data_IF_852357903169
#
_entry.id   IF_852357903169
#
_cell.length_a   1.000
_cell.length_b   1.000
_cell.length_c   1.000
_cell.angle_alpha   90.00
_cell.angle_beta   90.00
_cell.angle_gamma   90.00
#
_symmetry.space_group_name_H-M   'P 1'
#
loop_
_entity.id
_entity.type
_entity.pdbx_description
1 polymer ?
#
# COMPACT_ATOMS: atom_id res chain seq x y z
N UNK A 1 2.21 26.18 12.14
CA UNK A 1 2.59 24.88 11.94
C UNK A 1 1.60 23.96 11.72
N UNK A 2 1.39 23.65 10.40
CA UNK A 2 0.41 22.57 9.76
C UNK A 2 -0.28 21.18 10.40
N UNK A 3 0.61 20.66 11.39
CA UNK A 3 1.14 19.41 12.01
C UNK A 3 0.96 19.95 13.39
N UNK A 4 0.02 18.68 14.17
CA UNK A 4 -0.24 18.69 15.48
C UNK A 4 0.88 17.55 16.22
N UNK A 5 0.80 17.78 18.03
CA UNK A 5 1.98 17.13 18.99
C UNK A 5 2.91 15.86 18.62
N UNK A 6 2.41 14.94 17.44
CA UNK A 6 2.94 14.44 17.12
C UNK A 6 4.09 13.80 15.81
N UNK A 7 3.94 15.58 15.21
CA UNK A 7 4.52 15.20 13.94
C UNK A 7 5.70 15.01 13.81
N UNK A 8 5.85 13.95 12.39
CA UNK A 8 7.29 14.37 12.06
C UNK A 8 7.71 15.39 11.82
N UNK A 9 8.97 15.98 12.18
CA UNK A 9 9.34 17.38 11.70
C UNK A 9 10.19 17.17 10.24
N UNK A 10 9.83 17.80 9.57
CA UNK A 10 10.54 17.21 8.28
C UNK A 10 10.41 18.59 7.14
N UNK A 11 11.66 19.00 6.57
CA UNK A 11 11.82 20.20 6.08
C UNK A 11 10.65 20.40 4.69
N UNK A 12 10.16 19.06 4.26
CA UNK A 12 9.39 19.38 3.00
C UNK A 12 8.13 18.30 3.80
N UNK A 13 6.94 18.74 2.81
CA UNK A 13 5.21 17.95 3.14
C UNK A 13 4.95 17.91 1.90
N UNK A 14 4.53 16.97 1.21
CA UNK A 14 3.95 16.39 0.23
C UNK A 14 2.62 16.08 0.55
N UNK A 15 1.08 16.82 -0.06
CA UNK A 15 -0.04 16.42 0.37
C UNK A 15 -0.55 15.88 -0.71
N UNK A 16 -1.37 15.24 -0.79
CA UNK A 16 -2.02 14.52 -1.45
C UNK A 16 -3.53 14.82 -1.64
N UNK A 17 -4.32 15.24 -2.11
CA UNK A 17 -6.00 15.38 -2.76
C UNK A 17 -6.25 14.63 -4.00
N UNK A 18 -7.34 14.29 -3.66
CA UNK A 18 -8.04 13.60 -4.78
C UNK A 18 -9.46 14.32 -4.65
N UNK A 19 -10.32 14.12 -5.65
CA UNK A 19 -11.67 13.82 -6.28
C UNK A 19 -12.10 12.61 -5.20
N UNK A 20 -13.32 12.46 -4.56
CA UNK A 20 -14.03 11.64 -4.57
C UNK A 20 -14.76 10.33 -5.68
N UNK A 21 -14.01 9.41 -6.36
CA UNK A 21 -14.43 8.51 -7.14
C UNK A 21 -14.00 7.08 -6.59
N UNK A 22 -14.61 6.27 -7.56
CA UNK A 22 -14.61 5.10 -7.17
C UNK A 22 -13.20 4.30 -6.83
N UNK A 23 -12.43 3.91 -5.97
CA UNK A 23 -10.97 3.40 -5.47
C UNK A 23 -10.65 4.62 -4.89
N UNK A 24 -10.70 5.91 -5.12
CA UNK A 24 -9.47 6.93 -5.11
C UNK A 24 -8.72 7.05 -3.83
N UNK A 25 -8.97 6.56 -2.87
CA UNK A 25 -8.22 6.12 -2.04
C UNK A 25 -7.09 4.97 -2.23
N UNK A 26 -7.21 4.04 -3.06
CA UNK A 26 -5.92 3.04 -2.99
C UNK A 26 -5.25 3.66 -4.38
N UNK A 27 -6.09 4.38 -5.35
CA UNK A 27 -5.15 4.89 -6.46
C UNK A 27 -4.65 6.36 -5.92
N UNK A 28 -4.74 6.98 -4.84
CA UNK A 28 -3.83 7.71 -4.41
C UNK A 28 -2.75 7.46 -3.33
N UNK A 29 -3.22 6.31 -2.56
CA UNK A 29 -2.68 5.16 -2.10
C UNK A 29 -1.12 4.48 -3.27
N UNK A 30 -1.22 4.46 -4.03
CA UNK A 30 -0.41 3.58 -5.23
C UNK A 30 0.76 5.05 -5.88
N UNK A 31 -0.27 5.83 -5.76
CA UNK A 31 1.02 7.62 -6.48
C UNK A 31 1.62 7.37 -5.46
N UNK A 32 0.82 7.90 -3.79
CA UNK A 32 2.07 8.00 -2.78
C UNK A 32 3.09 7.35 -2.77
N UNK A 33 2.89 5.76 -2.68
CA UNK A 33 3.74 4.61 -2.67
C UNK A 33 5.18 4.99 -3.90
N UNK A 34 4.36 5.60 -4.77
CA UNK A 34 5.37 5.61 -6.35
C UNK A 34 6.61 6.82 -5.97
N UNK A 35 5.84 8.03 -5.56
CA UNK A 35 6.19 9.21 -4.89
C UNK A 35 7.37 9.02 -3.84
N UNK A 36 6.92 7.68 -2.46
CA UNK A 36 8.25 7.33 -1.86
C UNK A 36 8.81 6.79 -2.46
N UNK A 37 9.21 5.80 -2.86
CA UNK A 37 10.09 5.48 -4.13
C UNK A 37 11.03 6.05 -4.60
N UNK A 38 10.30 6.92 -5.31
CA UNK A 38 11.32 7.67 -6.70
C UNK A 38 12.34 8.88 -5.27
N UNK A 39 11.45 9.68 -4.04
CA UNK A 39 12.40 10.34 -3.26
C UNK A 39 13.53 9.40 -2.96
N UNK A 40 12.98 8.35 -2.24
CA UNK A 40 14.32 7.12 -2.07
C UNK A 40 14.95 6.71 -2.73
N UNK A 41 14.92 6.52 -3.63
CA UNK A 41 15.98 6.30 -4.83
C UNK A 41 16.46 7.89 -5.59
N UNK A 42 16.43 8.94 -5.31
CA UNK A 42 17.19 10.22 -4.90
C UNK A 42 17.75 10.38 -3.58
N UNK A 43 17.72 9.51 -2.46
CA UNK A 43 18.78 9.47 -1.17
C UNK A 43 17.59 10.18 -0.37
N UNK A 44 16.55 10.74 -0.45
CA UNK A 44 15.69 11.13 0.89
C UNK A 44 15.03 10.15 1.48
N UNK A 45 14.90 10.78 2.78
CA UNK A 45 14.32 10.23 3.49
C UNK A 45 12.60 10.21 3.73
N UNK A 46 11.86 9.61 3.88
CA UNK A 46 10.03 9.49 3.67
C UNK A 46 9.47 8.77 4.91
N UNK A 47 8.63 9.64 5.23
CA UNK A 47 7.39 9.31 6.53
C UNK A 47 6.28 9.47 5.97
N UNK A 48 4.72 8.23 5.91
CA UNK A 48 3.81 8.54 5.37
C UNK A 48 2.81 9.26 7.12
N UNK A 49 2.17 10.27 6.86
CA UNK A 49 1.41 11.08 7.58
C UNK A 49 0.06 10.91 7.26
N UNK A 50 -1.02 10.57 8.60
CA UNK A 50 -2.45 10.50 8.18
C UNK A 50 -2.96 11.49 8.24
N UNK A 51 -3.89 11.97 7.01
CA UNK A 51 -4.91 13.06 7.29
C UNK A 51 -4.95 13.69 8.48
N UNK A 52 -5.78 12.77 9.39
CA UNK A 52 -6.13 12.91 10.70
C UNK A 52 -5.50 14.38 11.52
N UNK A 53 -4.15 14.79 11.23
CA UNK A 53 -3.30 15.58 12.04
C UNK A 53 -3.60 16.77 11.23
N UNK A 54 -3.59 17.26 10.62
CA UNK A 54 -3.82 18.07 9.54
C UNK A 54 -5.29 18.99 10.16
N UNK A 55 -4.85 20.56 10.04
CA UNK A 55 -5.96 21.85 10.32
C UNK A 55 -7.10 21.16 9.21
N UNK A 56 -8.31 22.02 10.03
CA UNK A 56 -9.76 21.48 9.15
C UNK A 56 -9.31 22.08 8.17
N UNK A 57 -8.71 23.53 7.86
CA UNK A 57 -8.76 24.79 6.43
C UNK A 57 -7.96 23.66 5.72
N UNK A 58 -7.04 22.77 5.76
CA UNK A 58 -6.66 22.00 4.63
C UNK A 58 -6.78 20.75 4.39
N UNK A 59 -7.93 20.30 4.85
CA UNK A 59 -8.59 19.08 4.71
C UNK A 59 -9.21 18.98 3.55
N UNK A 60 -9.16 20.11 2.60
CA UNK A 60 -9.99 20.25 1.44
C UNK A 60 -9.36 21.42 0.85
N UNK A 61 -9.00 21.64 -0.61
CA UNK A 61 -8.65 22.38 -1.53
C UNK A 61 -8.80 22.08 -2.93
N UNK A 62 -9.86 23.09 -3.62
CA UNK A 62 -10.00 23.17 -4.81
C UNK A 62 -11.40 21.87 -5.10
N UNK A 63 -11.91 22.04 -4.35
CA UNK A 63 -13.06 21.03 -3.95
C UNK A 63 -12.71 19.27 -4.00
N UNK A 64 -11.09 19.36 -3.80
CA UNK A 64 -10.32 18.00 -3.64
C UNK A 64 -10.42 17.63 -1.82
N UNK A 65 -10.28 16.35 -1.66
CA UNK A 65 -10.00 16.33 -0.51
C UNK A 65 -8.82 15.96 -0.49
N UNK A 66 -8.18 15.73 1.22
CA UNK A 66 -6.85 15.69 1.57
C UNK A 66 -6.92 13.89 1.88
N UNK A 67 -6.17 12.95 0.96
CA UNK A 67 -6.16 11.72 1.65
C UNK A 67 -4.86 11.15 2.29
N UNK A 68 -3.90 11.68 2.13
CA UNK A 68 -2.60 11.36 2.73
C UNK A 68 -1.53 12.81 2.83
N UNK A 69 -0.32 12.46 3.47
CA UNK A 69 1.00 13.64 3.69
C UNK A 69 2.18 12.49 3.67
N UNK A 70 3.29 12.77 2.62
CA UNK A 70 4.51 12.13 3.01
C UNK A 70 5.30 13.26 3.32
N UNK A 71 6.09 13.45 4.48
CA UNK A 71 7.03 14.36 5.04
C UNK A 71 8.23 13.67 4.41
N UNK A 72 8.90 14.56 4.33
CA UNK A 72 10.46 13.97 3.17
C UNK A 72 11.51 14.81 3.40
N UNK A 73 12.65 14.77 3.48
CA UNK A 73 14.36 14.84 3.54
C UNK A 73 15.49 14.59 3.54
N UNK A 74 16.57 14.91 3.65
CA UNK A 74 17.73 14.47 4.07
C UNK A 74 17.44 13.62 5.44
N UNK A 75 17.91 12.64 5.42
CA UNK A 75 17.81 11.66 7.31
C UNK A 75 19.06 11.75 7.82
N UNK A 76 19.21 12.12 9.00
CA UNK A 76 20.18 11.86 9.69
C UNK A 76 20.77 10.27 9.84
N UNK A 77 20.60 9.43 8.58
CA UNK A 77 21.18 8.33 8.92
C UNK A 77 20.70 7.29 7.59
N UNK A 78 21.10 6.27 7.41
CA UNK A 78 20.19 5.48 6.11
C UNK A 78 18.59 5.97 5.88
N UNK A 79 18.67 6.36 5.05
CA UNK A 79 17.40 6.69 4.54
C UNK A 79 15.96 5.33 4.13
N UNK A 80 16.96 4.47 3.94
CA UNK A 80 16.33 3.10 3.43
C UNK A 80 16.71 2.30 4.74
N UNK A 81 15.60 0.67 4.85
CA UNK A 81 16.00 0.16 6.09
C UNK A 81 16.35 -1.26 5.56
N UNK A 82 16.78 -2.33 6.39
CA UNK A 82 17.20 -3.61 6.07
C UNK A 82 15.69 -4.34 5.81
N UNK A 83 15.58 -5.12 5.03
CA UNK A 83 14.52 -6.22 4.70
C UNK A 83 14.13 -6.81 5.93
N UNK A 84 15.30 -7.40 6.86
CA UNK A 84 15.48 -7.92 8.22
C UNK A 84 15.01 -7.16 9.30
N UNK A 85 15.16 -5.81 9.05
CA UNK A 85 14.93 -4.66 10.27
C UNK A 85 13.33 -4.29 10.14
N UNK A 86 12.90 -4.78 8.81
CA UNK A 86 11.19 -4.31 8.84
C UNK A 86 10.08 -5.26 9.58
N UNK A 87 9.60 -4.25 10.35
CA UNK A 87 8.87 -5.57 11.42
C UNK A 87 7.46 -5.81 10.85
N UNK A 88 7.94 -6.68 9.96
CA UNK A 88 6.14 -7.92 8.69
C UNK A 88 6.22 -9.11 9.20
N UNK A 89 4.82 -9.25 9.21
CA UNK A 89 4.55 -10.72 9.29
C UNK A 89 5.20 -11.55 8.23
N UNK A 90 5.21 -12.80 8.30
CA UNK A 90 6.07 -14.19 7.21
C UNK A 90 5.36 -14.00 6.30
N UNK A 91 5.72 -14.23 5.22
CA UNK A 91 4.43 -14.94 3.74
C UNK A 91 4.31 -15.88 4.57
N UNK A 92 4.06 -16.67 5.04
CA UNK A 92 3.29 -18.06 5.76
C UNK A 92 2.02 -17.91 6.31
N UNK A 93 2.09 -16.49 6.75
CA UNK A 93 0.69 -15.88 7.71
C UNK A 93 0.33 -14.86 7.01
N UNK A 94 0.64 -14.34 5.90
CA UNK A 94 -0.17 -13.87 4.55
C UNK A 94 -0.79 -14.76 3.31
N UNK A 95 -0.19 -15.85 2.90
CA UNK A 95 -0.38 -16.41 2.36
C UNK A 95 -1.32 -17.68 2.16
N UNK A 96 -1.54 -18.46 1.57
CA UNK A 96 -2.40 -19.82 1.12
C UNK A 96 -1.86 -20.25 -0.08
N UNK A 97 -0.81 -20.99 -0.26
CA UNK A 97 -0.07 -21.34 -1.83
C UNK A 97 -1.23 -22.29 -1.82
N UNK A 98 -1.56 -22.42 -3.04
CA UNK A 98 -2.39 -23.32 -3.68
C UNK A 98 -1.61 -24.23 -4.64
N UNK A 99 -0.89 -23.80 -5.06
CA UNK A 99 0.11 -24.28 -5.58
C UNK A 99 1.85 -24.08 -5.69
N UNK A 100 2.96 -24.64 -6.18
CA UNK A 100 4.00 -23.79 -5.71
C UNK A 100 4.24 -22.80 -6.29
N UNK A 101 4.53 -21.65 -5.76
CA UNK A 101 4.98 -20.62 -6.06
C UNK A 101 6.51 -20.51 -7.56
N UNK A 102 5.97 -19.98 -8.22
CA UNK A 102 7.40 -19.79 -8.64
C UNK A 102 8.62 -18.51 -8.07
N UNK A 103 9.76 -18.31 -8.73
CA UNK A 103 10.49 -17.43 -8.19
C UNK A 103 10.43 -15.88 -8.16
N UNK A 104 9.59 -15.58 -9.29
CA UNK A 104 9.45 -14.51 -9.75
C UNK A 104 8.29 -13.87 -8.81
N UNK A 105 7.41 -15.11 -8.45
CA UNK A 105 6.05 -14.73 -7.39
C UNK A 105 6.26 -14.73 -6.28
N UNK A 106 7.38 -15.58 -5.95
CA UNK A 106 7.60 -15.28 -4.20
C UNK A 106 8.56 -13.63 -3.98
N UNK A 107 9.03 -13.12 -4.88
CA UNK A 107 9.92 -12.00 -5.18
C UNK A 107 8.66 -10.48 -5.09
N UNK A 108 7.24 -10.95 -6.25
CA UNK A 108 6.52 -9.97 -5.74
C UNK A 108 5.41 -9.89 -4.68
N UNK A 109 5.06 -11.38 -3.74
CA UNK A 109 4.73 -11.57 -2.51
C UNK A 109 5.71 -10.67 -1.61
N UNK A 110 6.87 -10.79 -1.25
CA UNK A 110 7.92 -10.04 -1.10
C UNK A 110 8.37 -8.78 -0.54
N UNK A 111 8.09 -8.07 -2.17
CA UNK A 111 7.55 -6.59 -2.22
C UNK A 111 6.51 -6.00 -1.53
N UNK A 112 5.14 -7.02 -1.89
CA UNK A 112 4.09 -6.78 -1.18
C UNK A 112 3.82 -6.89 0.14
N UNK A 113 4.73 -7.80 0.89
CA UNK A 113 4.64 -7.94 2.16
C UNK A 113 5.28 -7.07 3.14
N UNK A 114 6.42 -6.23 2.29
CA UNK A 114 7.53 -5.33 2.97
C UNK A 114 6.54 -4.11 2.78
N UNK A 115 5.79 -3.68 2.33
CA UNK A 115 4.87 -2.25 2.18
C UNK A 115 4.85 -1.97 3.48
N UNK A 116 4.77 -0.71 3.92
CA UNK A 116 4.65 -0.28 4.91
C UNK A 116 2.68 -0.29 4.77
N UNK A 117 2.11 -0.05 6.18
CA UNK A 117 0.73 0.33 6.38
C UNK A 117 0.05 1.14 7.74
N UNK A 118 -0.74 1.84 7.60
CA UNK A 118 -0.96 2.54 8.88
C UNK A 118 -1.30 1.92 10.28
N UNK A 119 -0.55 2.58 11.20
CA UNK A 119 -0.19 1.28 12.33
C UNK A 119 0.31 -0.46 11.94
N UNK A 120 1.03 -0.25 11.25
CA UNK A 120 1.86 -1.64 10.81
C UNK A 120 0.62 -3.01 10.77
N UNK A 121 -1.11 -2.53 10.25
CA UNK A 121 -1.32 -3.76 10.35
C UNK A 121 -1.67 -4.69 9.29
N UNK A 122 -1.18 -4.43 8.65
CA UNK A 122 -0.93 -5.20 7.32
C UNK A 122 -2.03 -6.11 6.85
N UNK A 123 -2.81 -5.67 6.28
CA UNK A 123 -4.55 -5.91 6.37
C UNK A 123 -4.78 -7.13 5.28
N UNK A 124 -3.47 -7.14 4.16
CA UNK A 124 -3.49 -8.14 2.87
C UNK A 124 -3.70 -9.83 3.42
N UNK A 125 -4.29 -10.41 2.57
CA UNK A 125 -4.16 -11.77 2.57
C UNK A 125 -4.07 -12.25 1.32
N UNK A 126 -3.29 -13.39 0.95
CA UNK A 126 -2.90 -14.02 -0.78
C UNK A 126 -3.34 -14.83 -0.70
N UNK A 127 -4.04 -15.65 -1.72
CA UNK A 127 -4.10 -16.71 -2.37
C UNK A 127 -3.46 -17.03 -3.67
N UNK A 128 -2.71 -18.16 -3.28
CA UNK A 128 -1.60 -18.19 -4.33
C UNK A 128 -1.63 -19.23 -5.42
N UNK A 129 -1.56 -19.06 -6.74
CA UNK A 129 -1.61 -20.17 -7.87
C UNK A 129 -0.47 -19.99 -8.38
N UNK A 130 -0.21 -20.65 -9.47
CA UNK A 130 0.89 -20.34 -10.77
C UNK A 130 1.39 -19.57 -11.19
N UNK A 131 0.06 -18.36 -11.68
CA UNK A 131 -0.27 -17.76 -12.66
C UNK A 131 -0.55 -16.85 -11.92
N UNK A 132 -1.47 -16.64 -10.66
CA UNK A 132 -1.95 -14.91 -10.38
C UNK A 132 -2.10 -15.57 -8.87
N UNK A 133 -2.42 -13.97 -7.94
CA UNK A 133 -2.51 -13.82 -6.71
C UNK A 133 -3.79 -13.75 -6.44
N UNK A 134 -4.52 -14.28 -5.70
CA UNK A 134 -5.77 -12.88 -5.08
C UNK A 134 -5.71 -12.47 -4.01
N UNK A 135 -5.92 -11.38 -4.24
CA UNK A 135 -5.64 -10.41 -2.93
C UNK A 135 -6.77 -10.17 -2.02
N UNK A 136 -7.03 -9.78 -0.74
CA UNK A 136 -7.84 -9.94 0.38
C UNK A 136 -7.41 -9.31 1.29
N UNK A 137 -8.93 -8.47 1.64
CA UNK A 137 -8.95 -7.44 3.08
C UNK A 137 -9.28 -8.51 4.24
N UNK A 138 -8.66 -8.43 5.61
CA UNK A 138 -8.65 -9.04 6.59
C UNK A 138 -9.97 -8.10 6.91
N UNK A 139 -10.87 -8.47 7.35
CA UNK A 139 -12.08 -7.47 7.89
C UNK A 139 -11.95 -6.97 9.06
N UNK A 140 -11.92 -5.73 9.23
CA UNK A 140 -12.01 -5.08 10.49
C UNK A 140 -13.28 -4.66 11.10
N UNK A 141 -13.71 -4.89 12.20
CA UNK A 141 -15.00 -4.07 12.67
C UNK A 141 -14.81 -2.82 13.09
N UNK A 142 -14.18 -2.35 12.84
CA UNK A 142 -14.05 -0.58 13.26
C UNK A 142 -14.24 -0.08 11.76
N UNK A 143 -15.16 0.61 11.12
CA UNK A 143 -15.00 1.05 9.66
C UNK A 143 -13.95 2.32 9.62
N UNK A 144 -13.71 3.26 10.61
CA UNK A 144 -12.27 3.70 10.55
C UNK A 144 -11.19 3.34 9.86
N UNK A 145 -10.97 1.87 10.33
CA UNK A 145 -9.86 1.23 9.77
C UNK A 145 -9.89 1.20 8.24
N UNK A 146 -11.09 0.59 7.93
CA UNK A 146 -10.82 0.26 6.27
C UNK A 146 -11.23 1.52 5.33
N UNK A 147 -11.05 2.56 5.67
CA UNK A 147 -10.69 3.46 5.22
C UNK A 147 -9.13 3.99 4.94
N UNK A 148 -8.54 3.21 5.99
CA UNK A 148 -7.27 3.51 5.56
C UNK A 148 -6.43 2.39 5.03
N UNK A 149 -7.27 0.86 4.95
CA UNK A 149 -7.11 0.01 4.11
C UNK A 149 -7.08 0.24 2.89
N UNK A 150 -7.81 0.57 2.29
CA UNK A 150 -7.97 1.31 0.95
C UNK A 150 -6.84 1.86 0.26
N UNK A 151 -5.80 2.68 1.05
CA UNK A 151 -4.58 3.26 1.11
C UNK A 151 -3.62 2.40 0.97
N UNK A 152 -3.66 1.66 2.11
CA UNK A 152 -2.54 0.47 2.48
C UNK A 152 -2.44 -0.41 1.15
N UNK A 153 -3.94 -0.99 0.56
CA UNK A 153 -3.62 -1.64 -0.65
C UNK A 153 -2.88 -0.81 -1.59
N UNK A 154 -2.93 0.77 -1.71
CA UNK A 154 -2.71 1.34 -3.41
C UNK A 154 -0.81 1.06 -2.79
N UNK A 155 -0.94 1.17 -1.74
CA UNK A 155 0.57 1.55 -1.23
C UNK A 155 1.43 -0.09 -1.74
N UNK A 156 1.03 -1.14 -1.33
CA UNK A 156 1.35 -2.47 -1.39
C UNK A 156 1.32 -3.00 -2.39
N UNK A 157 -0.07 -2.39 -3.59
CA UNK A 157 0.27 -2.52 -4.96
C UNK A 157 1.33 -1.88 -6.04
N UNK A 158 2.04 -0.59 -5.64
CA UNK A 158 2.73 -0.04 -6.06
C UNK A 158 4.19 -1.05 -6.40
N UNK A 159 4.28 -1.03 -4.70
CA UNK A 159 5.62 -2.17 -4.81
C UNK A 159 5.94 -3.59 -5.62
N UNK A 160 4.44 -4.15 -5.19
CA UNK A 160 4.11 -5.18 -5.99
C UNK A 160 4.76 -5.30 -7.41
N UNK A 161 3.81 -4.09 -7.86
CA UNK A 161 3.79 -3.98 -9.60
C UNK A 161 5.65 -2.83 -10.04
N UNK A 162 6.18 -2.69 -9.15
CA UNK A 162 7.44 -1.91 -9.17
C UNK A 162 8.40 -3.60 -9.22
N UNK A 163 7.94 -4.42 -8.13
CA UNK A 163 8.82 -6.09 -8.43
C UNK A 163 8.70 -6.48 -9.61
N UNK A 164 7.11 -6.13 -10.21
CA UNK A 164 6.80 -6.78 -11.27
C UNK A 164 7.34 -6.48 -12.99
N UNK A 165 7.94 -5.06 -12.56
CA UNK A 165 8.47 -4.62 -13.95
C UNK A 165 9.88 -4.89 -13.44
N UNK A 166 10.09 -4.79 -12.57
CA UNK A 166 11.95 -5.07 -12.35
C UNK A 166 12.38 -6.51 -12.92
N UNK A 167 11.27 -7.61 -12.92
CA UNK A 167 10.81 -8.55 -13.63
C UNK A 167 10.64 -9.14 -14.86
N UNK A 168 10.51 -7.89 -15.32
CA UNK A 168 9.54 -7.61 -16.87
C UNK A 168 8.78 -8.69 -17.48
N UNK A 169 7.73 -8.88 -16.27
CA UNK A 169 6.20 -9.15 -15.95
C UNK A 169 5.19 -8.20 -16.57
N UNK A 170 4.56 -9.07 -17.32
CA UNK A 170 3.15 -8.12 -17.47
C UNK A 170 2.13 -8.55 -16.67
N UNK A 171 1.79 -8.27 -16.04
CA UNK A 171 1.04 -8.39 -14.76
C UNK A 171 -0.19 -7.18 -14.33
N UNK A 172 -1.56 -7.89 -14.64
CA UNK A 172 -2.91 -7.07 -14.70
C UNK A 172 -3.47 -6.93 -13.47
N UNK A 173 -3.80 -6.12 -12.85
CA UNK A 173 -4.27 -5.75 -11.49
C UNK A 173 -6.06 -5.91 -11.58
N UNK A 174 -6.70 -6.64 -11.78
CA UNK A 174 -8.00 -6.79 -12.01
C UNK A 174 -8.89 -7.22 -10.89
N UNK A 175 -10.16 -6.99 -11.12
CA UNK A 175 -11.49 -7.73 -9.86
C UNK A 175 -12.49 -8.58 -10.65
N UNK A 176 -12.15 -9.98 -10.40
CA UNK A 176 -12.84 -10.49 -11.24
C UNK A 176 -14.00 -11.05 -10.62
N UNK A 177 -15.39 -10.94 -11.15
CA UNK A 177 -16.69 -10.91 -11.29
C UNK A 177 -17.11 -12.07 -9.83
N UNK A 178 -16.79 -13.47 -10.35
CA UNK A 178 -17.35 -14.44 -9.43
C UNK A 178 -16.73 -15.10 -8.13
N UNK A 179 -15.64 -14.02 -7.94
CA UNK A 179 -14.71 -14.23 -6.72
C UNK A 179 -15.62 -12.62 -6.21
N UNK A 180 -15.47 -11.81 -6.61
CA UNK A 180 -15.94 -10.65 -5.56
C UNK A 180 -17.76 -10.38 -5.43
N UNK A 181 -18.16 -12.10 -5.73
CA UNK A 181 -19.78 -12.15 -5.41
C UNK A 181 -19.29 -13.18 -4.25
N UNK A 182 -18.56 -13.58 -3.87
CA UNK A 182 -18.94 -14.53 -2.63
C UNK A 182 -18.26 -13.91 -1.34
N UNK A 183 -19.39 -14.35 -0.59
CA UNK A 183 -18.80 -14.08 0.98
C UNK A 183 -18.02 -14.43 1.67
N UNK A 184 -16.89 -14.49 2.25
CA UNK A 184 -15.58 -14.86 2.96
C UNK A 184 -16.13 -14.79 4.48
N UNK A 185 -15.84 -15.19 5.40
CA UNK A 185 -16.14 -15.20 6.71
C UNK A 185 -15.27 -14.01 7.61
N UNK A 186 -14.10 -14.17 7.41
CA UNK A 186 -13.27 -13.38 7.87
C UNK A 186 -12.51 -12.52 7.05
N UNK A 187 -12.23 -12.43 5.20
CA UNK A 187 -12.23 -11.49 4.54
C UNK A 187 -12.46 -11.38 3.60
N UNK A 188 -12.41 -9.85 2.70
CA UNK A 188 -13.33 -9.51 1.96
C UNK A 188 -12.39 -9.36 0.74
N UNK A 189 -12.65 -10.24 -0.91
CA UNK A 189 -12.04 -9.61 -1.75
C UNK A 189 -11.33 -8.58 -2.31
N UNK A 190 -10.37 -8.04 -2.72
CA UNK A 190 -9.93 -6.94 -3.00
C UNK A 190 -10.11 -6.66 -4.71
N UNK A 191 -8.76 -7.79 -5.21
CA UNK A 191 -8.57 -7.70 -6.51
C UNK A 191 -7.61 -9.36 -6.72
N UNK A 192 -7.12 -9.31 -7.64
CA UNK A 192 -6.49 -10.26 -8.31
C UNK A 192 -5.16 -9.39 -9.55
N UNK A 193 -3.77 -9.79 -8.83
CA UNK A 193 -2.81 -9.87 -10.12
C UNK A 193 -2.87 -10.86 -10.77
N UNK A 194 -3.02 -10.98 -11.92
CA UNK A 194 -2.78 -12.40 -12.98
C UNK A 194 -1.20 -12.06 -14.53
N UNK A 195 -0.73 -12.74 -14.47
CA UNK A 195 0.36 -12.47 -15.21
C UNK A 195 -0.11 -12.93 -16.80
N UNK A 196 -0.24 -12.44 -17.42
CA UNK A 196 -0.38 -12.39 -19.05
C UNK A 196 0.23 -13.36 -19.57
N UNK A 197 0.20 -13.95 -20.37
CA UNK A 197 0.56 -15.25 -21.25
C UNK A 197 1.41 -14.42 -22.01
#
# INVERSE_FOLDING_TARGET
TMLSMFSVKAPYYMAFYSEESERYLMNVGYIMEQMVLYLCSIGLGTCFIGSNRVKKAELEKNGKRLVGIVAFGKSHGSHTRRQSEAKRLPLEDLCVFKEVPRQWMTQMLEAARLSPSSMNSQPWRFVVYDNRIHIFSKKHSVEKLRKWDEVNFGIMFANMMVAAEELWLDVDLIRLGDISQKNFSNNQYVLSAILKA
#
